data_IF_562188110098
#
_entry.id   IF_562188110098
#
_cell.length_a   1.000
_cell.length_b   1.000
_cell.length_c   1.000
_cell.angle_alpha   90.00
_cell.angle_beta   90.00
_cell.angle_gamma   90.00
#
_symmetry.space_group_name_H-M   'P 1'
#
loop_
_entity.id
_entity.type
_entity.pdbx_description
1 polymer ?
#
# COMPACT_ATOMS: atom_id res chain seq x y z
N UNK A 1 0.52 -1.88 -44.18
CA UNK A 1 1.67 -1.53 -43.12
C UNK A 1 0.89 -2.25 -42.45
N UNK A 2 0.62 -3.48 -42.13
CA UNK A 2 1.71 -4.48 -41.81
C UNK A 2 2.40 -4.58 -40.17
N UNK A 3 2.10 -4.92 -39.78
CA UNK A 3 3.13 -5.21 -38.08
C UNK A 3 2.28 -6.78 -37.16
N UNK A 4 2.73 -7.13 -37.54
CA UNK A 4 2.87 -8.65 -37.36
C UNK A 4 2.51 -9.19 -35.46
N UNK A 5 1.03 -10.12 -35.10
CA UNK A 5 1.37 -10.33 -34.22
C UNK A 5 1.78 -11.58 -34.14
N UNK A 6 2.98 -11.52 -32.88
CA UNK A 6 3.75 -13.52 -32.92
C UNK A 6 2.98 -14.04 -31.67
N UNK A 7 2.44 -14.90 -32.05
CA UNK A 7 2.12 -16.16 -30.93
C UNK A 7 3.24 -17.09 -30.96
N UNK A 8 3.50 -17.30 -29.98
CA UNK A 8 4.18 -18.92 -30.02
C UNK A 8 3.60 -19.67 -29.52
N UNK A 9 3.89 -21.03 -30.01
CA UNK A 9 2.91 -21.73 -29.92
C UNK A 9 3.77 -22.51 -29.18
N UNK A 10 3.07 -23.97 -27.86
CA UNK A 10 3.45 -24.68 -27.43
C UNK A 10 4.15 -25.83 -28.30
N UNK A 11 5.34 -26.58 -28.41
CA UNK A 11 5.97 -27.59 -28.95
C UNK A 11 5.35 -28.47 -28.72
N UNK A 12 4.66 -29.69 -29.66
CA UNK A 12 4.29 -31.12 -29.75
C UNK A 12 5.23 -32.02 -29.09
N UNK A 13 4.73 -32.76 -28.64
CA UNK A 13 5.58 -33.92 -27.76
C UNK A 13 4.89 -35.08 -28.63
N UNK A 14 4.97 -36.12 -29.41
CA UNK A 14 5.07 -37.02 -29.92
C UNK A 14 4.85 -38.29 -28.76
N UNK A 15 3.85 -38.97 -28.54
CA UNK A 15 3.89 -40.26 -27.55
C UNK A 15 4.69 -41.44 -28.68
N UNK A 16 5.06 -42.33 -27.95
CA UNK A 16 5.23 -43.63 -28.09
C UNK A 16 4.74 -44.01 -26.56
N UNK A 17 3.79 -44.83 -26.65
CA UNK A 17 3.05 -46.00 -25.91
C UNK A 17 3.54 -46.93 -26.00
N UNK A 18 4.24 -47.69 -25.30
CA UNK A 18 4.70 -49.25 -24.84
C UNK A 18 3.87 -49.82 -23.78
N UNK A 19 3.25 -51.15 -24.13
CA UNK A 19 2.23 -51.48 -23.29
C UNK A 19 2.75 -52.84 -22.30
N UNK A 20 2.99 -52.35 -21.33
CA UNK A 20 4.01 -53.01 -20.44
C UNK A 20 3.68 -53.65 -18.94
N UNK A 21 2.82 -54.35 -18.31
CA UNK A 21 2.75 -55.04 -17.28
C UNK A 21 1.85 -54.20 -16.15
N UNK A 22 0.73 -54.39 -16.09
CA UNK A 22 -0.51 -54.22 -14.92
C UNK A 22 -0.40 -55.18 -13.75
N UNK A 23 0.73 -55.26 -12.77
CA UNK A 23 0.87 -55.23 -11.65
C UNK A 23 -0.11 -54.99 -10.57
N UNK A 24 -1.12 -55.79 -9.95
CA UNK A 24 -2.03 -55.64 -9.17
C UNK A 24 -1.31 -54.92 -7.92
N UNK A 25 -1.78 -53.94 -7.42
CA UNK A 25 -1.36 -53.19 -6.31
C UNK A 25 -2.17 -53.59 -4.85
N UNK A 26 -1.17 -54.41 -3.75
CA UNK A 26 -2.26 -54.75 -3.36
C UNK A 26 -2.07 -53.35 -2.03
N UNK A 27 -3.16 -52.82 -1.21
CA UNK A 27 -3.84 -52.24 -0.57
C UNK A 27 -2.87 -52.38 0.68
N UNK A 28 -1.86 -53.20 1.20
CA UNK A 28 -1.58 -53.36 2.48
C UNK A 28 0.06 -53.24 2.88
N UNK A 29 0.50 -52.49 1.84
CA UNK A 29 2.23 -51.89 2.08
C UNK A 29 1.98 -50.32 3.08
N UNK A 30 0.81 -49.65 3.19
CA UNK A 30 0.70 -48.99 4.48
C UNK A 30 1.29 -49.44 5.51
N UNK A 31 2.40 -49.19 5.91
CA UNK A 31 2.82 -49.41 7.19
C UNK A 31 4.31 -49.18 7.14
N UNK A 32 5.15 -47.90 8.14
CA UNK A 32 6.32 -47.66 8.72
C UNK A 32 7.36 -47.24 7.65
N UNK A 33 7.70 -46.07 7.35
CA UNK A 33 9.08 -45.60 6.96
C UNK A 33 8.90 -43.83 7.60
N UNK A 34 9.63 -43.57 8.89
CA UNK A 34 9.61 -42.40 8.93
C UNK A 34 10.50 -41.76 8.14
N UNK A 35 10.01 -40.66 7.52
CA UNK A 35 10.35 -39.70 6.15
C UNK A 35 10.98 -38.70 7.41
N UNK A 36 12.63 -38.20 7.05
CA UNK A 36 13.29 -37.55 7.52
C UNK A 36 12.60 -36.16 6.48
N UNK A 37 11.72 -35.65 6.96
CA UNK A 37 11.37 -34.09 6.75
C UNK A 37 12.56 -33.40 6.84
N UNK A 38 13.18 -33.17 6.26
CA UNK A 38 13.91 -31.63 6.35
C UNK A 38 13.27 -30.58 6.72
N UNK A 39 13.14 -29.79 7.87
CA UNK A 39 12.50 -28.41 8.00
C UNK A 39 12.91 -27.19 7.23
N UNK A 40 12.49 -27.04 6.45
CA UNK A 40 13.09 -25.63 5.59
C UNK A 40 12.06 -24.86 6.32
N UNK A 41 12.59 -24.29 7.39
CA UNK A 41 11.87 -22.57 7.98
C UNK A 41 12.31 -21.73 6.80
N UNK A 42 11.51 -21.67 6.27
CA UNK A 42 11.52 -20.33 5.23
C UNK A 42 10.91 -19.15 6.45
N UNK A 43 12.20 -18.62 6.70
CA UNK A 43 12.03 -16.88 7.88
C UNK A 43 11.86 -16.20 6.56
N UNK A 44 10.14 -16.09 6.67
CA UNK A 44 9.70 -15.26 5.88
C UNK A 44 9.91 -13.71 6.95
N UNK A 45 11.62 -13.36 6.82
CA UNK A 45 11.97 -12.04 7.46
C UNK A 45 10.58 -10.77 6.72
N UNK A 46 9.81 -10.18 8.29
CA UNK A 46 9.04 -9.26 7.94
C UNK A 46 9.74 -7.82 7.71
N UNK A 47 9.69 -7.30 6.37
CA UNK A 47 10.25 -6.12 5.94
C UNK A 47 9.45 -4.89 6.52
N UNK A 48 9.73 -4.13 6.39
CA UNK A 48 9.22 -2.79 7.35
C UNK A 48 9.61 -1.58 6.30
N UNK A 49 8.62 -0.73 5.51
CA UNK A 49 8.72 0.11 5.17
C UNK A 49 8.24 1.45 6.27
N UNK A 50 9.22 2.29 6.20
CA UNK A 50 8.73 3.63 6.85
C UNK A 50 8.33 4.42 6.43
N UNK A 51 7.96 5.63 7.56
CA UNK A 51 6.46 6.35 7.29
C UNK A 51 6.80 7.59 7.83
N UNK A 52 6.56 8.27 6.63
CA UNK A 52 7.03 9.83 6.66
C UNK A 52 5.38 11.00 6.76
N UNK A 53 5.35 11.90 7.74
CA UNK A 53 5.11 12.64 7.42
C UNK A 53 5.36 13.71 6.65
N UNK A 54 4.83 14.08 5.16
CA UNK A 54 5.01 15.10 4.01
C UNK A 54 4.79 16.24 4.15
N UNK A 55 5.58 17.32 4.09
CA UNK A 55 5.48 18.61 3.99
C UNK A 55 5.12 19.09 2.48
N UNK A 56 4.50 19.59 1.28
CA UNK A 56 4.13 20.13 0.24
C UNK A 56 4.08 21.63 0.66
N UNK A 57 4.76 22.70 -0.02
CA UNK A 57 4.29 23.77 -0.63
C UNK A 57 2.36 23.82 -0.74
N UNK A 58 1.97 24.59 0.01
CA UNK A 58 0.09 24.67 -0.27
C UNK A 58 -0.34 26.33 0.83
N UNK A 59 -1.11 26.48 -0.12
CA UNK A 59 -2.04 27.80 0.33
C UNK A 59 -3.35 27.71 1.44
N UNK A 60 -3.42 28.45 1.96
CA UNK A 60 -2.71 29.51 2.81
C UNK A 60 -1.31 28.33 3.83
N UNK A 61 -1.62 27.08 3.91
CA UNK A 61 -1.03 26.09 4.36
C UNK A 61 -0.30 25.61 3.64
N UNK A 62 0.49 24.61 4.50
CA UNK A 62 1.45 23.58 3.50
C UNK A 62 0.43 22.47 3.63
N UNK A 63 0.87 21.93 2.74
CA UNK A 63 -0.27 20.56 2.14
C UNK A 63 0.74 18.96 3.20
N UNK A 64 0.08 18.45 4.52
CA UNK A 64 -0.02 17.47 4.55
C UNK A 64 -0.17 16.05 3.84
N UNK A 65 0.76 15.07 4.02
CA UNK A 65 0.55 13.60 3.71
C UNK A 65 1.53 12.93 4.60
N UNK A 66 0.86 11.36 4.14
CA UNK A 66 1.70 10.37 4.65
C UNK A 66 2.29 9.58 3.40
N UNK A 67 3.43 9.23 3.60
CA UNK A 67 4.24 8.48 2.42
C UNK A 67 5.25 7.41 3.00
N UNK A 68 4.53 6.19 2.97
CA UNK A 68 5.28 5.17 2.94
C UNK A 68 6.55 4.23 1.58
N UNK A 69 7.76 4.10 2.15
CA UNK A 69 8.68 4.15 1.26
C UNK A 69 8.78 2.49 1.24
N UNK A 70 8.61 2.11 0.24
CA UNK A 70 8.19 0.82 -0.46
C UNK A 70 9.60 -0.24 -1.23
N UNK A 71 10.08 1.30 -1.30
CA UNK A 71 11.70 0.60 -1.89
C UNK A 71 12.69 1.73 -1.29
N UNK A 72 14.35 1.35 -1.36
CA UNK A 72 15.05 2.08 -0.82
C UNK A 72 15.49 2.73 -2.00
N UNK A 73 14.98 2.49 -3.39
CA UNK A 73 15.34 3.67 -4.63
C UNK A 73 13.78 4.40 -4.21
N UNK A 74 13.61 4.93 -3.52
CA UNK A 74 13.09 6.43 -3.45
C UNK A 74 11.43 6.08 -3.95
N UNK A 75 11.03 4.52 -3.96
CA UNK A 75 9.71 4.54 -4.55
C UNK A 75 8.97 4.47 -3.17
N UNK A 76 7.56 4.35 -3.43
CA UNK A 76 6.24 4.25 -2.05
C UNK A 76 4.80 4.83 -2.55
N UNK A 77 4.23 4.82 -1.31
CA UNK A 77 3.14 5.09 -1.69
C UNK A 77 2.54 6.02 -0.72
N UNK A 78 1.98 6.98 -1.46
CA UNK A 78 1.36 8.51 -0.84
C UNK A 78 -0.25 8.31 -0.91
N UNK A 79 -0.27 8.50 0.43
CA UNK A 79 -1.77 8.99 1.36
C UNK A 79 -1.83 10.38 1.75
N UNK A 80 -2.94 10.83 0.70
CA UNK A 80 -3.18 12.65 1.26
C UNK A 80 -4.87 12.46 0.96
N UNK A 81 -5.20 13.60 1.53
CA UNK A 81 -6.66 14.02 0.95
C UNK A 81 -6.19 15.42 0.51
N UNK A 82 -7.00 15.64 -1.16
CA UNK A 82 -6.27 16.96 -1.66
C UNK A 82 -8.07 17.95 -2.20
N UNK A 83 -8.07 19.00 -2.66
CA UNK A 83 -9.18 19.82 -3.29
C UNK A 83 -9.16 20.75 -2.31
N UNK A 84 -10.09 21.85 -2.43
CA UNK A 84 -10.35 22.97 -1.65
C UNK A 84 -11.47 22.70 -0.76
N UNK A 85 -11.65 23.82 0.60
CA UNK A 85 -12.31 23.76 1.24
C UNK A 85 -13.81 25.00 1.25
N UNK A 86 -13.77 25.78 0.57
CA UNK A 86 -14.54 26.76 0.27
C UNK A 86 -14.94 25.97 -1.93
N UNK A 87 -16.16 26.66 -1.66
CA UNK A 87 -16.59 26.09 -2.43
C UNK A 87 -16.40 24.70 -3.46
N UNK A 88 -16.54 23.67 -2.40
CA UNK A 88 -15.87 22.33 -3.19
C UNK A 88 -15.72 21.65 -1.55
N UNK A 89 -15.30 20.39 -1.71
CA UNK A 89 -14.87 18.90 -0.53
C UNK A 89 -13.35 18.95 -1.24
N UNK A 90 -12.59 18.34 0.25
CA UNK A 90 -11.55 17.39 -0.24
C UNK A 90 -12.06 15.87 -0.21
N UNK A 91 -10.98 15.07 -1.00
CA UNK A 91 -11.46 13.97 -1.47
C UNK A 91 -9.73 13.32 -1.15
N UNK A 92 -10.02 11.64 -0.68
CA UNK A 92 -9.17 10.58 -0.45
C UNK A 92 -8.30 10.39 -1.72
N UNK A 93 -6.92 10.91 -2.20
CA UNK A 93 -6.79 10.25 -3.62
C UNK A 93 -4.94 10.04 -3.27
N UNK A 94 -4.92 8.36 -3.00
CA UNK A 94 -3.92 7.71 -2.83
C UNK A 94 -3.28 6.92 -4.16
N UNK A 95 -1.96 7.24 -3.88
CA UNK A 95 -1.13 7.54 -5.10
C UNK A 95 0.41 6.14 -4.99
N UNK A 96 0.46 5.73 -6.03
CA UNK A 96 2.00 5.12 -5.84
C UNK A 96 2.74 6.12 -6.32
N UNK A 97 4.09 6.23 -5.81
CA UNK A 97 5.24 7.29 -6.55
C UNK A 97 6.51 6.84 -6.97
N UNK A 98 7.25 6.49 -7.82
CA UNK A 98 8.22 6.16 -8.74
C UNK A 98 9.39 7.01 -7.98
N UNK A 99 9.60 7.96 -7.24
CA UNK A 99 10.64 8.64 -7.02
C UNK A 99 10.32 9.31 -5.38
N UNK A 100 11.33 9.65 -4.48
CA UNK A 100 10.95 10.30 -3.33
C UNK A 100 10.33 11.65 -3.63
N UNK A 101 9.40 11.99 -2.45
CA UNK A 101 8.71 13.39 -2.18
C UNK A 101 9.97 14.46 -2.56
N UNK A 102 10.84 14.12 -1.59
CA UNK A 102 12.05 15.16 -1.60
C UNK A 102 12.39 15.83 -3.11
N UNK A 103 12.34 14.91 -3.91
CA UNK A 103 12.53 15.40 -5.37
C UNK A 103 11.77 16.53 -6.33
N UNK A 104 10.50 16.52 -5.36
CA UNK A 104 9.26 17.28 -6.44
C UNK A 104 9.88 18.99 -5.50
N UNK A 105 9.22 19.77 -6.59
CA UNK A 105 9.56 21.40 -6.71
C UNK A 105 9.05 21.83 -5.55
N UNK A 106 7.49 21.48 -5.22
CA UNK A 106 7.05 21.46 -4.04
C UNK A 106 7.42 21.14 -2.66
N UNK A 107 8.03 20.21 -2.53
CA UNK A 107 8.86 19.74 -1.36
C UNK A 107 9.22 20.54 -0.42
N UNK A 108 8.76 21.00 0.71
CA UNK A 108 9.48 22.03 2.02
C UNK A 108 10.17 21.02 2.75
N UNK A 109 9.31 19.70 3.76
CA UNK A 109 10.32 19.09 4.56
C UNK A 109 9.34 17.75 4.57
N UNK A 110 10.41 16.46 4.91
CA UNK A 110 9.27 15.32 5.66
C UNK A 110 10.23 14.70 7.12
N UNK A 111 9.44 14.17 7.79
CA UNK A 111 10.23 13.46 9.48
C UNK A 111 9.29 11.99 9.50
N UNK A 112 10.19 11.19 9.47
CA UNK A 112 9.76 9.81 10.12
C UNK A 112 9.02 9.80 11.25
N UNK A 113 8.18 9.16 11.08
CA UNK A 113 7.06 9.06 12.18
C UNK A 113 6.38 7.73 12.41
N UNK A 114 7.36 6.72 11.89
CA UNK A 114 8.15 5.40 12.60
C UNK A 114 7.48 4.59 11.18
N UNK A 115 7.16 3.08 11.83
CA UNK A 115 7.59 2.18 10.34
C UNK A 115 5.99 1.23 10.55
N UNK A 116 5.92 0.38 9.23
CA UNK A 116 4.42 -0.26 9.38
C UNK A 116 5.44 -1.74 8.70
N UNK A 117 4.94 -2.91 9.22
CA UNK A 117 5.23 -4.25 8.30
C UNK A 117 4.74 -3.89 6.93
N UNK A 118 5.46 -4.67 6.37
CA UNK A 118 5.43 -4.52 4.89
C UNK A 118 3.99 -5.60 4.31
N UNK A 119 3.38 -6.39 5.26
CA UNK A 119 1.93 -7.04 5.09
C UNK A 119 0.75 -5.93 5.58
N UNK A 120 1.25 -4.99 6.18
CA UNK A 120 0.37 -4.03 6.71
C UNK A 120 -0.32 -2.73 6.27
N UNK A 121 0.66 -3.06 4.73
CA UNK A 121 0.36 -1.83 3.57
C UNK A 121 -1.11 -1.40 3.10
N UNK A 122 -1.88 -2.51 3.28
CA UNK A 122 -3.37 -2.68 2.56
C UNK A 122 -4.05 -2.22 3.54
N UNK A 123 -3.73 -2.52 4.68
CA UNK A 123 -4.41 -2.11 5.97
C UNK A 123 -4.22 -0.62 6.18
N UNK A 124 -3.17 0.04 6.19
CA UNK A 124 -3.02 1.45 6.29
C UNK A 124 -3.63 1.57 5.03
N UNK A 125 -4.47 1.53 3.96
CA UNK A 125 -4.84 2.28 2.96
C UNK A 125 -6.57 1.93 3.58
N UNK A 126 -6.93 1.08 4.00
CA UNK A 126 -8.19 0.73 4.66
C UNK A 126 -8.23 2.08 5.65
N UNK A 127 -7.34 2.11 6.61
CA UNK A 127 -7.44 2.87 7.59
C UNK A 127 -7.59 4.43 7.31
N UNK A 128 -6.59 5.01 5.91
CA UNK A 128 -6.66 6.05 5.56
C UNK A 128 -8.15 6.66 4.69
N UNK A 129 -8.43 5.55 4.21
CA UNK A 129 -9.91 5.33 3.85
C UNK A 129 -11.07 5.73 4.71
N UNK A 130 -10.68 5.11 6.06
CA UNK A 130 -12.08 5.14 7.05
C UNK A 130 -11.95 6.18 7.48
N UNK A 131 -10.88 6.82 7.44
CA UNK A 131 -11.04 8.45 7.64
C UNK A 131 -11.55 9.44 6.82
N UNK A 132 -12.55 10.01 6.92
CA UNK A 132 -13.45 10.62 5.81
C UNK A 132 -12.44 11.43 5.41
N UNK A 133 -12.46 11.91 4.09
CA UNK A 133 -11.88 13.40 3.79
C UNK A 133 -12.99 14.30 4.18
N UNK A 134 -12.15 15.74 4.46
CA UNK A 134 -13.44 17.41 4.74
C UNK A 134 -14.13 17.03 3.90
N UNK A 135 -15.34 17.27 4.18
CA UNK A 135 -16.44 17.86 3.48
C UNK A 135 -16.14 18.95 3.13
N UNK A 136 -17.24 19.65 1.86
CA UNK A 136 -17.43 21.09 2.00
C UNK A 136 -17.65 21.94 3.55
N UNK A 137 -16.90 22.56 3.64
CA UNK A 137 -17.20 23.72 4.89
C UNK A 137 -16.98 25.03 4.61
N UNK A 138 -17.13 25.34 3.63
CA UNK A 138 -17.04 26.97 3.17
C UNK A 138 -17.84 26.97 1.55
N UNK A 139 -18.91 28.12 1.91
CA UNK A 139 -19.49 28.16 0.23
C UNK A 139 -19.51 30.29 0.19
N UNK A 140 -18.41 30.55 -0.53
CA UNK A 140 -18.68 32.09 -1.22
C UNK A 140 -18.05 32.66 -0.04
N UNK A 141 -17.10 32.06 0.59
CA UNK A 141 -15.85 32.44 1.94
C UNK A 141 -16.61 32.66 3.45
N UNK A 142 -18.00 32.04 3.11
CA UNK A 142 -18.41 31.65 4.10
C UNK A 142 -18.67 30.26 4.90
N UNK A 143 -18.49 29.86 6.78
CA UNK A 143 -18.72 28.78 7.09
C UNK A 143 -20.42 28.40 7.10
N UNK A 144 -20.22 27.42 6.48
CA UNK A 144 -21.46 26.22 5.85
C UNK A 144 -21.42 25.69 7.52
N UNK A 145 -20.72 25.46 8.33
CA UNK A 145 -20.46 24.74 10.04
C UNK A 145 -20.27 25.69 10.97
N UNK A 146 -20.87 27.12 11.40
CA UNK A 146 -20.17 28.02 12.33
C UNK A 146 -20.24 27.06 13.81
N UNK A 147 -19.31 27.25 14.38
CA UNK A 147 -18.74 26.51 15.64
C UNK A 147 -17.80 25.44 15.26
N UNK A 148 -17.88 24.48 14.41
CA UNK A 148 -16.94 23.79 14.20
C UNK A 148 -16.02 24.32 13.39
N UNK A 149 -14.47 23.95 14.04
CA UNK A 149 -13.22 24.12 13.55
C UNK A 149 -13.04 23.90 11.70
N UNK A 150 -12.31 24.52 10.89
CA UNK A 150 -12.05 23.98 9.36
C UNK A 150 -10.71 22.58 9.67
N UNK A 151 -11.62 21.95 9.45
CA UNK A 151 -10.54 20.88 8.82
C UNK A 151 -10.16 20.37 7.19
N UNK A 152 -9.00 20.15 7.07
CA UNK A 152 -8.36 20.30 6.10
C UNK A 152 -7.20 19.19 6.39
N UNK A 153 -6.24 19.23 4.96
CA UNK A 153 -4.86 17.77 4.68
C UNK A 153 -4.38 17.71 6.16
N UNK A 154 -4.02 18.76 7.30
CA UNK A 154 -3.30 18.99 8.46
C UNK A 154 -4.20 18.00 9.30
N UNK A 155 -5.16 18.60 9.25
CA UNK A 155 -6.02 17.94 10.42
C UNK A 155 -6.58 16.51 10.05
N UNK A 156 -7.00 16.03 9.17
CA UNK A 156 -7.29 14.80 8.59
C UNK A 156 -5.82 14.25 8.72
N UNK A 157 -4.51 14.58 8.13
CA UNK A 157 -3.07 13.69 8.30
C UNK A 157 -2.83 13.24 10.00
N UNK A 158 -3.32 14.15 10.65
CA UNK A 158 -3.15 14.10 12.59
C UNK A 158 -3.95 12.93 12.98
N UNK A 159 -5.18 12.99 12.62
CA UNK A 159 -6.17 12.15 12.79
C UNK A 159 -6.02 10.92 12.24
N UNK A 160 -5.35 10.45 11.06
CA UNK A 160 -5.18 9.65 10.58
C UNK A 160 -3.36 8.93 11.18
N UNK A 161 -2.64 9.22 11.66
CA UNK A 161 -1.21 9.49 12.15
C UNK A 161 -1.94 8.46 13.91
N UNK A 162 -2.96 8.97 14.80
CA UNK A 162 -3.41 8.32 15.54
C UNK A 162 -4.01 7.10 15.26
N UNK A 163 -5.09 7.11 14.76
CA UNK A 163 -5.99 6.30 13.72
C UNK A 163 -4.85 4.84 13.85
N UNK A 164 -3.66 5.05 13.16
CA UNK A 164 -2.24 4.02 12.29
C UNK A 164 -2.11 3.36 13.94
N UNK A 165 -1.86 4.51 14.63
CA UNK A 165 -0.91 3.73 16.09
C UNK A 165 -2.17 3.42 16.85
N UNK A 166 -3.44 3.09 17.02
CA UNK A 166 -4.43 3.14 17.76
C UNK A 166 -4.59 1.82 17.18
N UNK A 167 -4.52 1.14 16.21
CA UNK A 167 -4.72 0.10 15.39
C UNK A 167 -3.50 -0.75 15.55
N UNK A 168 -2.55 -0.67 15.92
CA UNK A 168 -1.16 -1.00 16.16
C UNK A 168 -0.01 -1.24 14.76
N UNK A 169 -0.73 -0.53 13.67
CA UNK A 169 -0.36 -0.54 11.91
C UNK A 169 1.18 0.81 12.06
N UNK A 170 1.15 1.44 12.62
CA UNK A 170 2.54 2.60 12.76
C UNK A 170 3.09 1.98 13.79
N UNK A 171 4.37 1.90 13.77
CA UNK A 171 4.83 1.60 15.05
C UNK A 171 6.38 2.33 15.60
N UNK A 172 6.82 2.72 16.32
CA UNK A 172 7.85 3.00 16.80
C UNK A 172 9.56 1.68 16.57
N UNK A 173 10.46 1.82 16.15
CA UNK A 173 11.41 0.88 15.88
C UNK A 173 12.82 1.83 16.13
#
# INVERSE_FOLDING_TARGET
MCHKFWWLAPATVKGHFSLGDFKKLDITDLIQTPLKTSSHYVFFTMSYYPVFLVEDYGEPRNHHALWAQTSDAGAGFLYHVVGPVNNGAMHYDPRPTHSSPKELMTFVRMTQIGCISSHDLPRMDEICRSNQAPIMQMQDGQLLYPGTPLRRCQEWTAETIELLKDAGVLVQR
#
